data_IF_019769893118
#
_entry.id   IF_019769893118
#
_cell.length_a   1.000
_cell.length_b   1.000
_cell.length_c   1.000
_cell.angle_alpha   90.00
_cell.angle_beta   90.00
_cell.angle_gamma   90.00
#
_symmetry.space_group_name_H-M   'P 1'
#
loop_
_entity.id
_entity.type
_entity.pdbx_description
1 polymer ?
#
# COMPACT_ATOMS: atom_id res chain seq x y z
N UNK A 1 39.32 38.86 -41.75
CA UNK A 1 38.80 37.86 -40.54
C UNK A 1 38.05 36.57 -40.66
N UNK A 2 38.95 35.64 -39.85
CA UNK A 2 38.96 34.15 -39.86
C UNK A 2 37.55 34.09 -39.40
N UNK A 3 36.37 33.73 -39.15
CA UNK A 3 35.84 33.01 -38.47
C UNK A 3 36.00 31.90 -37.78
N UNK A 4 36.24 31.66 -36.85
CA UNK A 4 36.85 30.40 -35.89
C UNK A 4 35.36 30.13 -35.48
N UNK A 5 34.93 28.86 -35.94
CA UNK A 5 33.79 28.19 -35.91
C UNK A 5 33.89 26.73 -34.78
N UNK A 6 33.55 27.53 -33.44
CA UNK A 6 33.98 26.08 -32.52
C UNK A 6 32.96 25.03 -32.62
N UNK A 7 33.26 23.87 -33.09
CA UNK A 7 31.90 22.88 -33.10
C UNK A 7 32.84 22.11 -31.33
N UNK A 8 31.54 22.59 -30.43
CA UNK A 8 31.89 21.84 -29.26
C UNK A 8 31.03 20.11 -29.71
N UNK A 9 32.19 19.35 -29.21
CA UNK A 9 31.81 17.64 -29.36
C UNK A 9 30.29 17.77 -28.81
N UNK A 10 29.67 17.07 -29.31
CA UNK A 10 27.98 16.54 -28.70
C UNK A 10 28.20 15.74 -27.69
N UNK A 11 28.19 16.36 -26.64
CA UNK A 11 27.72 15.62 -25.20
C UNK A 11 26.96 14.27 -25.57
N UNK A 12 27.53 13.02 -25.14
CA UNK A 12 26.95 12.00 -25.70
C UNK A 12 26.03 12.01 -24.22
N UNK A 13 25.33 11.82 -24.28
CA UNK A 13 24.07 11.27 -23.43
C UNK A 13 24.12 9.99 -22.66
N UNK A 14 24.25 9.35 -21.75
CA UNK A 14 24.50 8.17 -20.94
C UNK A 14 23.57 7.34 -22.02
N UNK A 15 23.72 6.50 -22.12
CA UNK A 15 22.95 5.50 -23.20
C UNK A 15 21.69 5.13 -21.41
N UNK A 16 20.61 5.17 -21.75
CA UNK A 16 19.47 5.02 -20.77
C UNK A 16 19.89 3.48 -20.72
N UNK A 17 20.33 2.95 -19.27
CA UNK A 17 19.56 1.89 -18.67
C UNK A 17 18.80 0.82 -19.40
N UNK A 18 18.96 -0.25 -20.09
CA UNK A 18 17.80 -1.21 -20.73
C UNK A 18 16.83 -0.97 -19.63
N UNK A 19 15.60 -0.84 -20.09
CA UNK A 19 14.22 -1.44 -19.17
C UNK A 19 14.05 -2.52 -18.95
N UNK A 20 14.34 -3.07 -17.72
CA UNK A 20 14.22 -3.91 -16.73
C UNK A 20 13.15 -4.66 -17.73
N UNK A 21 13.54 -6.10 -17.90
CA UNK A 21 12.31 -7.02 -18.64
C UNK A 21 10.82 -7.06 -18.07
N UNK A 22 9.72 -7.12 -18.77
CA UNK A 22 8.85 -6.53 -18.36
C UNK A 22 8.24 -7.75 -18.39
N UNK A 23 8.84 -8.80 -17.86
CA UNK A 23 8.21 -10.19 -17.75
C UNK A 23 8.79 -11.10 -16.60
N UNK A 24 9.52 -9.95 -15.48
CA UNK A 24 10.36 -10.52 -14.49
C UNK A 24 11.57 -11.88 -15.26
N UNK A 25 12.00 -12.66 -13.93
CA UNK A 25 12.96 -13.58 -14.00
C UNK A 25 12.25 -15.29 -13.75
N UNK A 26 12.77 -15.96 -14.64
CA UNK A 26 12.14 -17.59 -14.65
C UNK A 26 13.34 -18.41 -13.44
N UNK A 27 12.41 -19.14 -13.04
CA UNK A 27 13.17 -20.27 -12.25
C UNK A 27 12.61 -21.84 -12.39
N UNK A 28 12.79 -22.70 -13.62
CA UNK A 28 11.94 -23.43 -13.98
C UNK A 28 10.60 -22.83 -14.73
N UNK A 29 9.61 -23.29 -14.64
CA UNK A 29 7.94 -23.06 -14.87
C UNK A 29 7.75 -21.89 -13.97
N UNK A 30 8.33 -21.33 -12.80
CA UNK A 30 7.73 -20.29 -12.17
C UNK A 30 8.54 -18.72 -12.94
N UNK A 31 7.58 -17.77 -12.78
CA UNK A 31 8.18 -16.41 -13.59
C UNK A 31 8.16 -15.43 -11.89
N UNK A 32 9.40 -15.09 -11.63
CA UNK A 32 9.35 -14.19 -10.01
C UNK A 32 9.08 -12.36 -11.04
N UNK A 33 8.60 -12.19 -10.03
CA UNK A 33 8.79 -10.54 -10.29
C UNK A 33 8.67 -10.16 -8.83
N UNK A 34 9.77 -9.01 -8.89
CA UNK A 34 10.39 -8.20 -7.95
C UNK A 34 9.97 -6.89 -7.90
N UNK A 35 8.97 -5.66 -7.44
CA UNK A 35 9.08 -4.30 -7.57
C UNK A 35 8.83 -3.78 -6.22
N UNK A 36 8.33 -2.58 -6.17
CA UNK A 36 7.77 -1.41 -5.59
C UNK A 36 8.67 -0.24 -5.38
N UNK A 37 8.12 0.79 -4.66
CA UNK A 37 8.63 1.95 -4.77
C UNK A 37 9.53 2.40 -3.29
N UNK A 38 10.67 3.51 -3.93
CA UNK A 38 11.23 3.94 -2.49
C UNK A 38 10.31 5.63 -2.21
N UNK A 39 9.64 5.95 -0.96
CA UNK A 39 9.13 7.24 -1.34
C UNK A 39 9.50 7.31 0.01
N UNK A 40 9.71 9.18 0.28
CA UNK A 40 10.52 9.74 0.70
C UNK A 40 9.60 11.36 1.12
N UNK A 41 9.21 11.48 2.23
CA UNK A 41 8.32 12.76 2.57
C UNK A 41 8.98 13.53 3.52
N UNK A 42 8.07 14.49 3.15
CA UNK A 42 8.35 15.88 4.39
C UNK A 42 6.97 16.45 4.59
N UNK A 43 6.93 16.30 5.88
CA UNK A 43 5.36 16.80 6.47
C UNK A 43 5.68 17.82 7.11
N UNK A 44 4.77 18.95 7.14
CA UNK A 44 4.92 20.18 7.82
C UNK A 44 3.63 20.47 8.40
N UNK A 45 3.43 20.24 9.57
CA UNK A 45 1.88 19.81 10.15
C UNK A 45 1.65 21.24 11.23
N UNK A 46 0.36 21.56 11.11
CA UNK A 46 0.54 22.71 12.43
C UNK A 46 -0.85 22.71 12.82
N UNK A 47 -1.20 22.40 14.14
CA UNK A 47 -1.96 22.14 14.94
C UNK A 47 -2.62 23.44 15.76
N UNK A 48 -3.39 23.67 15.43
CA UNK A 48 -4.38 24.77 16.26
C UNK A 48 -4.75 24.43 17.70
N UNK A 49 -4.74 23.49 18.45
CA UNK A 49 -4.99 22.79 19.35
C UNK A 49 -4.43 21.34 19.50
N UNK A 50 -3.51 21.13 20.42
CA UNK A 50 -3.31 20.19 21.20
C UNK A 50 -2.02 19.95 20.11
N UNK A 51 -0.91 18.14 20.85
CA UNK A 51 0.20 17.42 19.95
C UNK A 51 -0.38 16.50 19.83
N UNK A 52 0.40 15.83 18.68
CA UNK A 52 0.45 14.23 18.56
C UNK A 52 1.54 13.76 18.54
N UNK A 53 1.96 13.04 19.38
CA UNK A 53 3.18 12.38 19.92
C UNK A 53 4.10 11.88 18.96
N UNK A 54 5.24 11.82 18.87
CA UNK A 54 6.55 11.91 18.04
C UNK A 54 6.38 10.10 17.35
N UNK A 55 6.20 9.82 17.96
CA UNK A 55 6.15 8.16 17.53
C UNK A 55 4.29 7.76 17.02
N UNK A 56 3.80 8.76 16.85
CA UNK A 56 2.13 8.64 16.37
C UNK A 56 2.34 8.45 14.59
N UNK A 57 1.70 7.58 14.25
CA UNK A 57 1.53 6.86 13.02
C UNK A 57 0.54 8.66 12.11
N UNK A 58 -0.40 8.90 13.26
CA UNK A 58 -0.90 10.34 13.18
C UNK A 58 -0.13 11.24 12.10
N UNK A 59 1.02 11.49 12.66
CA UNK A 59 2.44 12.21 11.96
C UNK A 59 2.37 12.16 10.45
N UNK A 60 2.20 10.52 10.06
CA UNK A 60 3.25 10.62 8.81
C UNK A 60 1.84 11.00 7.77
N UNK A 61 0.47 10.76 7.98
CA UNK A 61 -0.49 11.18 7.33
C UNK A 61 -1.73 11.77 8.30
N UNK A 62 -2.91 12.75 7.90
CA UNK A 62 -3.76 13.27 8.61
C UNK A 62 -4.93 11.59 8.84
N UNK A 63 -5.00 11.91 10.16
CA UNK A 63 -6.39 10.43 10.65
C UNK A 63 -6.67 11.62 11.66
N UNK A 64 -8.77 12.12 11.05
CA UNK A 64 -9.38 13.13 11.47
C UNK A 64 -9.52 12.41 13.29
N UNK A 65 -9.54 10.83 13.68
CA UNK A 65 -9.64 10.57 15.08
C UNK A 65 -8.95 10.40 15.47
N UNK A 66 -7.39 11.45 15.51
CA UNK A 66 -6.43 11.57 15.99
C UNK A 66 -6.07 12.96 15.96
N UNK A 67 -7.11 13.67 15.24
CA UNK A 67 -6.83 15.08 15.41
C UNK A 67 -6.86 15.54 17.02
N UNK A 68 -5.85 16.25 17.21
CA UNK A 68 -5.87 16.95 19.05
C UNK A 68 -7.26 17.74 19.47
N UNK A 69 -7.35 17.97 20.52
CA UNK A 69 -8.88 18.64 20.89
C UNK A 69 -8.13 19.01 22.03
N UNK A 70 -8.23 20.69 22.50
CA UNK A 70 -7.67 20.60 23.59
C UNK A 70 -6.40 21.05 23.99
N UNK A 71 -5.57 22.26 24.10
CA UNK A 71 -3.90 22.26 24.25
C UNK A 71 -3.46 23.54 23.44
N UNK A 72 -1.77 23.73 23.67
CA UNK A 72 -1.49 24.66 23.31
C UNK A 72 -1.41 24.61 21.51
N UNK A 73 -1.59 25.33 20.71
CA UNK A 73 -1.25 24.75 19.19
C UNK A 73 0.44 24.30 18.87
N UNK A 74 0.87 23.35 18.30
CA UNK A 74 1.64 22.84 18.07
C UNK A 74 2.12 23.12 16.02
N UNK A 75 3.60 23.57 16.04
CA UNK A 75 3.64 23.41 14.57
C UNK A 75 5.19 22.49 14.41
N UNK A 76 5.10 21.04 13.57
CA UNK A 76 6.03 20.34 13.81
C UNK A 76 6.71 20.13 12.36
N UNK A 77 7.81 19.47 12.09
CA UNK A 77 8.63 18.57 10.56
C UNK A 77 8.71 17.86 10.76
N UNK A 78 8.53 16.32 10.11
CA UNK A 78 9.01 15.46 9.84
C UNK A 78 9.30 15.09 8.58
N UNK A 79 10.30 13.79 8.39
CA UNK A 79 10.85 13.39 7.70
C UNK A 79 10.44 11.81 7.53
N UNK A 80 10.34 11.41 6.18
CA UNK A 80 10.23 9.59 6.37
C UNK A 80 10.13 9.17 5.31
N UNK A 81 10.47 7.90 5.36
CA UNK A 81 10.26 7.15 4.25
C UNK A 81 9.55 5.60 4.37
N UNK A 82 9.19 5.65 5.55
CA UNK A 82 8.39 4.30 5.58
C UNK A 82 7.40 3.86 5.00
N UNK A 83 7.13 4.87 4.22
CA UNK A 83 5.87 4.31 2.83
C UNK A 83 6.40 3.79 1.67
N UNK A 84 7.69 3.48 2.02
CA UNK A 84 8.78 2.79 1.32
C UNK A 84 7.81 1.32 0.71
N UNK A 85 8.22 0.83 -0.42
CA UNK A 85 7.00 -0.25 -0.63
C UNK A 85 8.04 -1.35 -1.35
N UNK A 86 8.05 -2.46 -0.88
CA UNK A 86 8.39 -3.88 -2.30
C UNK A 86 7.03 -5.47 -2.45
N UNK A 87 7.71 -5.44 -3.06
CA UNK A 87 6.28 -6.70 -3.26
C UNK A 87 7.60 -8.12 -3.88
N UNK A 88 7.35 -9.30 -3.71
CA UNK A 88 7.61 -10.39 -4.28
C UNK A 88 6.35 -11.29 -4.78
N UNK A 89 5.97 -11.54 -6.32
CA UNK A 89 4.76 -12.13 -7.31
C UNK A 89 5.58 -13.41 -7.65
N UNK A 90 5.11 -14.49 -7.50
CA UNK A 90 5.41 -15.32 -8.57
C UNK A 90 3.97 -16.52 -9.05
N UNK A 91 4.38 -16.63 -10.19
CA UNK A 91 3.14 -17.34 -11.07
C UNK A 91 3.80 -18.68 -12.25
N UNK A 92 3.30 -19.71 -11.83
CA UNK A 92 3.23 -20.78 -13.18
C UNK A 92 2.01 -21.32 -13.06
N UNK A 93 2.56 -22.23 -14.73
CA UNK A 93 1.23 -22.73 -15.09
C UNK A 93 0.99 -24.18 -14.22
N UNK A 94 -0.56 -24.20 -14.05
CA UNK A 94 -0.59 -25.49 -13.37
C UNK A 94 -1.84 -26.00 -14.20
N UNK A 95 -1.86 -27.07 -14.87
CA UNK A 95 -3.05 -27.59 -15.49
C UNK A 95 -3.86 -26.72 -16.48
N UNK A 96 -4.73 -26.39 -16.62
CA UNK A 96 -5.41 -25.37 -17.38
C UNK A 96 -5.35 -23.97 -16.81
N UNK A 97 -4.62 -23.59 -15.81
CA UNK A 97 -4.53 -22.46 -14.66
C UNK A 97 -3.22 -22.08 -14.50
N UNK A 98 -3.39 -20.33 -14.48
CA UNK A 98 -2.10 -20.39 -13.55
C UNK A 98 -2.21 -20.50 -11.68
N UNK A 99 -1.31 -20.52 -11.43
CA UNK A 99 -1.46 -20.64 -9.78
C UNK A 99 -0.46 -18.98 -9.82
N UNK A 100 -0.60 -18.55 -9.17
CA UNK A 100 0.03 -17.16 -8.16
C UNK A 100 -0.11 -16.30 -7.03
N UNK A 101 0.95 -16.46 -6.38
CA UNK A 101 1.51 -15.48 -5.33
C UNK A 101 1.65 -14.21 -4.83
N UNK A 102 1.39 -13.13 -4.33
CA UNK A 102 1.80 -12.22 -3.91
C UNK A 102 2.04 -11.97 -2.32
N UNK A 103 3.27 -11.24 -2.07
CA UNK A 103 3.47 -10.88 -0.62
C UNK A 103 3.94 -9.00 -0.86
N UNK A 104 3.62 -8.37 -0.28
CA UNK A 104 3.80 -7.17 -0.33
C UNK A 104 3.96 -6.94 1.23
N UNK A 105 4.95 -5.79 1.57
CA UNK A 105 5.51 -5.24 2.65
C UNK A 105 6.02 -3.68 2.56
N UNK A 106 5.52 -2.85 3.63
CA UNK A 106 5.68 -1.18 3.69
C UNK A 106 6.86 -1.62 5.35
N UNK A 107 6.75 -0.12 5.81
CA UNK A 107 7.44 0.07 7.12
C UNK A 107 6.48 1.26 7.98
N UNK A 108 5.34 1.16 6.87
CA UNK A 108 4.38 2.50 7.83
C UNK A 108 3.64 1.88 9.23
N UNK A 109 3.72 2.68 10.14
CA UNK A 109 2.95 2.22 11.48
C UNK A 109 3.44 0.79 11.88
N UNK A 110 4.92 0.79 11.85
CA UNK A 110 5.56 -0.39 12.24
C UNK A 110 5.93 -0.56 13.89
N UNK A 111 5.24 -1.75 14.04
CA UNK A 111 5.30 -2.09 15.68
C UNK A 111 6.81 -2.15 16.23
N UNK A 112 7.87 -1.90 15.67
CA UNK A 112 9.16 -1.70 16.05
C UNK A 112 9.65 -1.03 15.49
N UNK A 113 10.64 -0.51 16.16
CA UNK A 113 11.61 1.00 15.72
C UNK A 113 10.83 1.73 16.25
N UNK A 114 11.96 3.06 15.57
CA UNK A 114 11.34 4.45 15.76
C UNK A 114 12.64 5.35 15.81
N UNK A 115 11.84 6.51 15.43
CA UNK A 115 12.83 7.65 15.07
C UNK A 115 14.76 8.20 16.42
N UNK A 116 13.74 7.67 17.49
CA UNK A 116 14.94 7.87 18.23
C UNK A 116 15.57 7.38 19.01
N UNK A 117 16.10 6.11 18.21
CA UNK A 117 16.69 4.99 18.15
C UNK A 117 17.61 4.72 16.92
N UNK A 118 17.67 5.25 15.71
CA UNK A 118 17.87 5.00 14.28
C UNK A 118 17.46 5.08 13.44
N UNK A 119 16.13 5.53 13.77
CA UNK A 119 15.11 5.87 12.24
C UNK A 119 14.77 4.05 12.28
N UNK A 120 14.78 3.18 12.31
CA UNK A 120 15.02 1.60 12.22
C UNK A 120 13.35 1.25 12.05
N UNK A 121 12.89 0.30 11.38
CA UNK A 121 11.74 0.23 11.04
C UNK A 121 11.37 -1.09 10.78
N UNK A 122 10.11 -2.13 11.44
CA UNK A 122 10.23 -3.52 11.27
C UNK A 122 9.27 -3.41 10.02
N UNK A 123 9.64 -4.14 9.11
CA UNK A 123 8.28 -4.27 7.97
C UNK A 123 7.03 -4.45 8.56
N UNK A 124 6.31 -4.26 7.89
CA UNK A 124 4.61 -4.59 8.00
C UNK A 124 4.08 -5.34 7.01
N UNK A 125 3.64 -6.86 7.07
CA UNK A 125 3.18 -7.11 6.16
C UNK A 125 1.42 -6.68 5.49
N UNK A 126 1.06 -6.25 4.40
CA UNK A 126 0.38 -5.69 3.50
C UNK A 126 -0.81 -6.36 2.55
N UNK A 127 -0.37 -7.33 2.09
CA UNK A 127 -0.98 -8.36 1.06
C UNK A 127 -0.13 -9.72 1.29
N UNK A 128 -0.37 -10.82 1.72
CA UNK A 128 -0.13 -12.10 1.50
C UNK A 128 -1.25 -12.70 0.85
N UNK A 129 -1.32 -13.39 -0.42
CA UNK A 129 -2.21 -13.96 -0.69
C UNK A 129 -1.74 -14.99 -2.36
N UNK A 130 -2.39 -15.91 -2.20
CA UNK A 130 -2.34 -16.81 -3.86
C UNK A 130 -3.69 -16.68 -4.21
N UNK A 131 -3.72 -17.30 -5.59
CA UNK A 131 -4.60 -17.02 -6.98
C UNK A 131 -4.38 -18.58 -7.42
N UNK A 132 -5.35 -19.27 -7.52
CA UNK A 132 -5.80 -20.47 -8.62
C UNK A 132 -7.07 -20.04 -9.40
N UNK A 133 -7.28 -19.97 -11.08
CA UNK A 133 -8.20 -19.71 -11.64
C UNK A 133 -9.29 -18.71 -11.03
N UNK A 134 -10.72 -18.80 -10.63
CA UNK A 134 -11.25 -17.65 -9.77
C UNK A 134 -11.19 -17.43 -8.47
N UNK A 135 -10.44 -18.24 -7.85
CA UNK A 135 -10.18 -18.22 -6.31
C UNK A 135 -8.82 -17.26 -5.65
N UNK A 136 -8.95 -17.10 -4.90
CA UNK A 136 -8.10 -16.21 -3.80
C UNK A 136 -7.98 -16.43 -2.55
N UNK A 137 -7.13 -17.19 -2.22
CA UNK A 137 -6.93 -17.28 -0.22
C UNK A 137 -6.10 -16.23 -0.11
N UNK A 138 -5.86 -15.98 1.11
CA UNK A 138 -5.23 -15.23 1.92
C UNK A 138 -5.25 -13.76 2.29
N UNK A 139 -4.64 -12.69 2.20
CA UNK A 139 -4.77 -11.53 2.95
C UNK A 139 -4.76 -10.59 2.18
N UNK A 140 -5.58 -9.92 1.74
CA UNK A 140 -5.88 -9.20 0.35
C UNK A 140 -6.68 -7.79 0.50
N UNK A 141 -6.75 -7.07 0.06
CA UNK A 141 -7.76 -5.57 0.23
C UNK A 141 -8.90 -6.35 0.59
N UNK A 142 -9.98 -6.19 1.57
CA UNK A 142 -11.14 -6.53 1.88
C UNK A 142 -12.05 -6.54 0.43
N UNK A 143 -12.97 -7.39 0.06
CA UNK A 143 -13.75 -7.39 -0.97
C UNK A 143 -15.10 -6.25 -0.92
N UNK A 144 -15.08 -5.57 -0.12
CA UNK A 144 -15.76 -4.09 -0.04
C UNK A 144 -15.08 -3.29 -0.34
N UNK A 145 -13.95 -3.10 -0.13
CA UNK A 145 -13.21 -2.20 -0.65
C UNK A 145 -12.87 -1.97 -2.35
N UNK A 146 -13.29 -0.38 -3.08
CA UNK A 146 -13.22 -0.34 -4.52
C UNK A 146 -11.65 0.00 -4.48
N UNK A 147 -11.05 -0.56 -4.85
CA UNK A 147 -9.44 0.37 -4.99
C UNK A 147 -9.35 1.26 -6.18
N UNK A 148 -10.14 1.04 -7.19
CA UNK A 148 -9.73 1.03 -8.33
C UNK A 148 -10.81 2.83 -8.49
N UNK A 149 -11.52 3.09 -7.25
CA UNK A 149 -12.50 4.65 -7.47
C UNK A 149 -11.28 5.40 -5.90
N UNK A 150 -10.01 5.16 -6.15
CA UNK A 150 -9.46 6.08 -5.22
C UNK A 150 -8.93 6.81 -5.34
N UNK A 151 -8.63 7.91 -5.09
CA UNK A 151 -8.24 9.48 -6.06
C UNK A 151 -6.50 9.16 -5.99
N UNK A 152 -6.24 9.83 -6.76
CA UNK A 152 -4.56 10.51 -6.25
C UNK A 152 -5.03 11.24 -5.29
N UNK A 153 -3.48 11.38 -4.09
CA UNK A 153 -3.71 12.68 -3.11
C UNK A 153 -1.74 12.55 -2.92
N UNK A 154 -1.75 13.76 -2.79
CA UNK A 154 -0.55 13.70 -2.06
C UNK A 154 -0.26 13.14 -0.70
N UNK A 155 -1.26 12.94 -0.02
CA UNK A 155 -1.48 12.01 1.43
C UNK A 155 -1.38 10.60 1.11
N UNK A 156 -0.62 9.78 1.87
CA UNK A 156 -0.46 8.59 2.17
C UNK A 156 -2.03 7.78 2.31
N UNK A 157 -2.58 8.63 3.08
CA UNK A 157 -4.11 8.23 3.38
C UNK A 157 -5.05 9.67 2.84
N UNK A 158 -6.09 8.89 1.72
CA UNK A 158 -6.66 10.28 1.02
C UNK A 158 -7.86 10.17 1.18
N UNK A 159 -8.73 9.86 2.16
CA UNK A 159 -9.89 10.28 2.17
C UNK A 159 -9.90 9.01 3.90
N UNK A 160 -10.27 9.79 4.61
CA UNK A 160 -10.63 9.65 5.87
C UNK A 160 -11.90 9.10 6.38
N UNK A 161 -13.00 9.79 6.10
CA UNK A 161 -14.25 9.34 6.59
C UNK A 161 -14.84 8.50 4.98
N UNK A 162 -15.57 7.79 5.13
CA UNK A 162 -16.78 6.99 4.44
C UNK A 162 -15.76 5.57 3.29
N UNK A 163 -14.36 5.57 3.57
CA UNK A 163 -14.08 4.57 2.93
C UNK A 163 -13.22 3.60 4.19
N UNK A 164 -13.79 2.29 3.76
CA UNK A 164 -13.03 0.94 4.12
C UNK A 164 -11.86 0.79 3.88
N UNK A 165 -10.97 1.51 4.41
CA UNK A 165 -9.28 0.92 4.05
C UNK A 165 -8.89 -0.13 5.08
N UNK A 166 -9.38 -1.46 4.87
CA UNK A 166 -8.92 -2.32 5.34
C UNK A 166 -8.73 -3.86 4.18
N UNK A 167 -7.17 -4.41 4.99
CA UNK A 167 -7.07 -5.44 4.22
C UNK A 167 -6.93 -6.65 5.15
N UNK A 168 -7.98 -7.67 4.59
CA UNK A 168 -8.38 -8.98 5.67
C UNK A 168 -8.05 -10.69 4.80
N UNK A 169 -7.11 -11.29 5.91
CA UNK A 169 -7.39 -12.83 5.61
C UNK A 169 -9.15 -12.87 4.80
N UNK A 170 -8.95 -13.50 3.78
CA UNK A 170 -10.24 -14.07 3.00
C UNK A 170 -9.79 -15.12 2.05
N UNK A 171 -11.21 -15.69 1.67
CA UNK A 171 -11.27 -16.81 0.84
C UNK A 171 -12.26 -16.01 -0.10
N UNK A 172 -12.15 -15.72 -1.39
CA UNK A 172 -12.88 -14.96 -2.48
C UNK A 172 -12.93 -15.86 -3.75
N UNK A 173 -13.86 -15.76 -4.27
CA UNK A 173 -14.49 -16.55 -5.63
C UNK A 173 -15.01 -15.19 -6.58
N UNK A 174 -14.59 -14.89 -7.13
CA UNK A 174 -14.90 -14.05 -8.34
C UNK A 174 -15.18 -14.66 -9.75
N UNK A 175 -16.53 -14.54 -9.94
CA UNK A 175 -16.99 -14.56 -11.23
C UNK A 175 -17.88 -13.97 -12.43
N UNK A 176 -16.91 -13.37 -13.52
CA UNK A 176 -17.51 -12.58 -14.28
C UNK A 176 -17.40 -11.39 -13.47
N UNK A 177 -18.39 -10.85 -13.16
CA UNK A 177 -18.60 -9.33 -12.54
C UNK A 177 -18.55 -9.22 -10.87
N UNK A 178 -19.31 -10.50 -10.48
CA UNK A 178 -19.40 -10.85 -9.30
C UNK A 178 -18.13 -11.15 -8.32
N UNK A 179 -18.36 -11.11 -6.94
CA UNK A 179 -17.08 -11.20 -6.34
C UNK A 179 -17.91 -11.69 -4.96
N UNK A 180 -17.52 -12.73 -4.67
CA UNK A 180 -18.22 -13.37 -3.13
C UNK A 180 -16.72 -14.03 -2.38
N UNK A 181 -17.17 -13.18 -0.80
CA UNK A 181 -16.09 -13.71 -0.25
C UNK A 181 -16.51 -13.96 1.11
N UNK A 182 -15.29 -14.84 2.04
CA UNK A 182 -15.84 -14.72 3.40
C UNK A 182 -14.59 -14.36 3.86
N UNK A 183 -14.25 -13.18 4.81
CA UNK A 183 -13.25 -12.66 5.06
C UNK A 183 -13.06 -12.55 6.70
N UNK A 184 -12.17 -12.40 7.72
CA UNK A 184 -11.54 -12.25 9.06
C UNK A 184 -12.84 -11.63 9.38
N UNK A 185 -13.38 -11.96 10.35
CA UNK A 185 -14.25 -10.50 10.97
C UNK A 185 -13.44 -9.47 12.16
N UNK A 186 -13.78 -8.59 11.39
CA UNK A 186 -12.82 -7.70 12.32
C UNK A 186 -13.33 -6.40 12.50
N UNK A 187 -14.06 -6.00 13.47
CA UNK A 187 -14.91 -4.99 13.79
C UNK A 187 -14.05 -3.84 14.94
N UNK A 188 -14.31 -2.61 14.36
CA UNK A 188 -13.62 -1.88 14.96
C UNK A 188 -14.43 -1.04 15.77
N UNK A 189 -14.73 -1.19 16.81
CA UNK A 189 -15.23 -0.09 17.64
C UNK A 189 -14.61 1.20 18.58
N UNK A 190 -15.24 1.89 18.69
CA UNK A 190 -14.44 3.14 18.63
C UNK A 190 -14.50 3.01 20.49
N UNK A 191 -14.14 2.66 21.32
CA UNK A 191 -13.73 1.89 22.95
C UNK A 191 -13.10 0.61 23.12
N UNK A 192 -12.77 -0.08 21.93
CA UNK A 192 -12.49 -1.80 22.22
C UNK A 192 -10.96 -1.51 22.10
N UNK A 193 -10.12 -1.63 23.26
CA UNK A 193 -8.92 -1.67 22.72
C UNK A 193 -8.56 -3.08 22.69
N UNK A 194 -9.30 -4.34 22.66
CA UNK A 194 -9.33 -5.33 22.77
C UNK A 194 -10.03 -6.08 20.99
N UNK A 195 -9.47 -7.07 21.00
CA UNK A 195 -9.76 -8.07 19.19
C UNK A 195 -11.45 -8.14 19.70
N UNK A 196 -12.67 -7.95 19.21
CA UNK A 196 -13.68 -8.59 18.94
C UNK A 196 -13.75 -10.20 18.86
N UNK A 197 -14.19 -10.98 19.82
CA UNK A 197 -14.61 -12.57 19.74
C UNK A 197 -15.55 -12.60 18.84
N UNK A 198 -15.66 -12.60 17.24
CA UNK A 198 -16.44 -12.72 16.61
C UNK A 198 -16.09 -13.93 16.06
N UNK A 199 -17.21 -14.94 15.96
CA UNK A 199 -17.06 -16.34 15.91
C UNK A 199 -17.56 -16.68 14.53
N UNK A 200 -18.53 -15.36 13.67
CA UNK A 200 -18.94 -15.55 12.57
C UNK A 200 -18.19 -15.16 11.36
N UNK A 201 -17.64 -15.12 10.48
CA UNK A 201 -16.59 -14.43 9.35
C UNK A 201 -17.15 -13.58 8.74
N UNK A 202 -16.85 -12.34 8.29
CA UNK A 202 -17.58 -11.78 7.60
C UNK A 202 -17.66 -11.70 5.93
N UNK A 203 -19.40 -11.41 5.23
CA UNK A 203 -19.55 -12.78 3.98
C UNK A 203 -19.96 -10.94 3.25
N UNK A 204 -18.72 -11.15 2.21
CA UNK A 204 -19.33 -9.69 1.34
C UNK A 204 -19.31 -10.28 -0.22
N UNK A 205 -20.88 -9.46 -0.73
CA UNK A 205 -20.81 -10.19 -2.35
C UNK A 205 -20.55 -8.79 -2.90
N UNK A 206 -20.02 -8.80 -3.78
CA UNK A 206 -19.56 -6.99 -4.54
C UNK A 206 -20.42 -7.51 -6.34
N UNK A 207 -20.75 -6.29 -6.79
CA UNK A 207 -20.86 -6.74 -8.59
C UNK A 207 -20.29 -5.11 -8.79
N UNK A 208 -19.11 -5.25 -9.66
CA UNK A 208 -18.83 -4.22 -10.44
C UNK A 208 -19.01 -4.14 -12.02
N UNK A 209 -19.51 -2.59 -12.19
CA UNK A 209 -20.12 -2.11 -13.09
C UNK A 209 -19.53 -1.41 -13.68
N UNK A 210 -19.13 -1.63 -15.11
CA UNK A 210 -18.09 -0.51 -15.83
C UNK A 210 -19.01 0.48 -16.82
N UNK A 211 -19.08 1.25 -16.82
CA UNK A 211 -19.80 2.33 -17.69
C UNK A 211 -19.26 3.69 -17.90
N UNK A 212 -19.24 4.25 -19.19
CA UNK A 212 -18.91 5.62 -19.40
C UNK A 212 -20.57 6.78 -18.78
N UNK A 213 -20.00 7.31 -17.60
CA UNK A 213 -20.49 8.84 -17.38
C UNK A 213 -20.78 9.87 -17.55
#
# INVERSE_FOLDING_TARGET
>A
QEEIVRIQPAATQPEAAPPPPADGFRVGDTTLKFGGFVDADVHVTSLSDGAIAGSSIARDFYIPGATPIGGDSMTFTDFTAESSRFFLAASRPVGDKTLSAHIEMDFLGSGQGNELVSNSYSPRLRRAFMKYGNWLVGQEWSTFQNTSAIPESASFLILSDGMVFVRQPQIRYTHGNWMFAVENPNTTTLNSGSRDENIIPDVVARYNMSGEF
#
